data_IF_372952153117
#
_entry.id   IF_372952153117
#
_cell.length_a   1.000
_cell.length_b   1.000
_cell.length_c   1.000
_cell.angle_alpha   90.00
_cell.angle_beta   90.00
_cell.angle_gamma   90.00
#
_symmetry.space_group_name_H-M   'P 1'
#
loop_
_entity.id
_entity.type
_entity.pdbx_description
1 polymer ?
#
# COMPACT_ATOMS: atom_id res chain seq x y z
N UNK A 1 10.59 -18.78 -17.97
CA UNK A 1 9.84 -19.39 -16.87
C UNK A 1 9.20 -18.83 -16.54
N UNK A 2 7.51 -19.12 -16.57
CA UNK A 2 6.79 -18.32 -15.96
C UNK A 2 7.62 -18.33 -14.25
N UNK A 3 6.92 -16.96 -13.60
CA UNK A 3 7.15 -16.73 -12.25
C UNK A 3 6.85 -17.53 -11.13
N UNK A 4 5.34 -18.38 -11.24
CA UNK A 4 4.57 -19.00 -10.61
C UNK A 4 5.51 -20.42 -10.55
N UNK A 5 5.45 -21.14 -11.77
CA UNK A 5 6.45 -22.11 -12.06
C UNK A 5 8.46 -22.00 -10.72
N UNK A 6 8.76 -20.84 -11.27
CA UNK A 6 9.90 -20.34 -10.51
C UNK A 6 9.99 -20.88 -8.90
N UNK A 7 8.29 -19.76 -8.50
CA UNK A 7 8.56 -19.85 -6.89
C UNK A 7 7.91 -21.87 -6.93
N UNK A 8 7.32 -22.46 -7.54
CA UNK A 8 7.20 -23.60 -6.85
C UNK A 8 8.20 -24.20 -7.07
N UNK A 9 9.08 -24.48 -7.75
CA UNK A 9 10.46 -25.17 -7.81
C UNK A 9 11.21 -24.50 -6.99
N UNK A 10 11.27 -23.42 -6.37
CA UNK A 10 11.87 -23.06 -4.82
C UNK A 10 11.65 -23.51 -3.81
N UNK A 11 10.19 -23.50 -3.68
CA UNK A 11 10.28 -24.29 -2.49
C UNK A 11 10.09 -25.69 -2.36
N UNK A 12 10.23 -26.08 -3.78
CA UNK A 12 10.42 -27.87 -3.58
C UNK A 12 12.04 -28.07 -3.51
N UNK A 13 12.52 -27.29 -3.51
CA UNK A 13 14.43 -27.26 -3.46
C UNK A 13 14.43 -26.99 -1.42
N UNK A 14 13.75 -26.09 -0.96
CA UNK A 14 13.25 -25.57 0.49
C UNK A 14 12.91 -26.74 1.04
N UNK A 15 11.57 -27.40 0.85
CA UNK A 15 11.10 -29.03 1.25
C UNK A 15 12.25 -29.70 1.04
N UNK A 16 13.07 -29.73 0.22
CA UNK A 16 13.85 -31.10 0.04
C UNK A 16 15.27 -30.60 0.87
N UNK A 17 15.30 -29.83 1.89
CA UNK A 17 16.84 -29.65 3.02
C UNK A 17 17.61 -29.04 1.74
N UNK A 18 17.18 -28.49 0.56
CA UNK A 18 18.54 -28.18 -0.05
C UNK A 18 18.46 -26.59 -0.31
N UNK A 19 18.57 -26.09 0.62
CA UNK A 19 18.52 -24.60 0.97
C UNK A 19 19.36 -24.04 0.11
N UNK A 20 20.60 -24.12 -0.11
CA UNK A 20 21.81 -23.55 -0.80
C UNK A 20 21.58 -23.52 -2.30
N UNK A 21 20.87 -24.67 -2.76
CA UNK A 21 20.44 -25.17 -4.55
C UNK A 21 19.15 -24.03 -4.41
N UNK A 22 18.23 -24.20 -3.47
CA UNK A 22 17.15 -22.87 -3.65
C UNK A 22 17.52 -21.65 -3.56
N UNK A 23 18.81 -21.41 -2.72
CA UNK A 23 19.42 -19.86 -3.13
C UNK A 23 19.75 -19.41 -4.56
N UNK A 24 20.33 -20.80 -4.72
CA UNK A 24 21.04 -20.56 -6.57
C UNK A 24 20.22 -20.00 -7.56
N UNK A 25 18.98 -21.36 -6.98
CA UNK A 25 18.13 -21.23 -8.00
C UNK A 25 17.30 -19.98 -8.45
N UNK A 26 16.65 -19.34 -6.83
CA UNK A 26 16.23 -17.94 -7.16
C UNK A 26 17.55 -16.84 -7.73
N UNK A 27 18.01 -16.74 -7.16
CA UNK A 27 18.81 -15.99 -7.46
C UNK A 27 19.62 -15.85 -8.80
N UNK A 28 19.28 -16.91 -9.81
CA UNK A 28 19.68 -16.96 -11.12
C UNK A 28 18.46 -16.64 -12.00
N UNK A 29 17.32 -17.16 -11.30
CA UNK A 29 15.68 -16.73 -12.30
C UNK A 29 15.29 -15.87 -11.88
N UNK A 30 15.19 -15.53 -10.55
CA UNK A 30 14.01 -14.32 -10.11
C UNK A 30 14.98 -13.40 -8.83
N UNK A 31 16.06 -13.32 -8.97
CA UNK A 31 16.41 -12.03 -8.18
C UNK A 31 15.38 -11.43 -7.80
N UNK A 32 15.67 -11.12 -5.93
CA UNK A 32 15.01 -10.28 -5.98
C UNK A 32 15.72 -8.63 -5.83
N UNK A 33 15.14 -7.65 -6.53
CA UNK A 33 15.81 -6.57 -6.37
C UNK A 33 14.93 -5.84 -5.64
N UNK A 34 15.59 -4.98 -4.75
CA UNK A 34 14.97 -3.88 -3.86
C UNK A 34 14.55 -3.03 -4.67
N UNK A 35 13.39 -3.02 -5.42
CA UNK A 35 13.13 -1.74 -5.92
C UNK A 35 12.51 -0.50 -4.97
N UNK A 36 13.25 0.59 -4.97
CA UNK A 36 12.98 1.69 -4.20
C UNK A 36 11.37 1.87 -4.29
N UNK A 37 10.81 1.27 -3.29
CA UNK A 37 9.04 1.57 -3.56
C UNK A 37 9.22 3.01 -3.14
N UNK A 38 8.35 3.57 -4.43
CA UNK A 38 8.10 5.06 -3.93
C UNK A 38 6.81 5.42 -3.45
N UNK A 39 7.40 5.91 -1.90
CA UNK A 39 6.21 6.12 -1.37
C UNK A 39 5.24 7.24 -1.66
N UNK A 40 4.09 6.75 -1.62
CA UNK A 40 3.30 7.40 -2.49
C UNK A 40 3.03 8.66 -1.73
N UNK A 41 3.45 9.92 -2.22
CA UNK A 41 3.30 11.01 -1.76
C UNK A 41 2.26 11.72 -1.67
N UNK A 42 1.07 11.12 -0.52
CA UNK A 42 0.06 12.16 -0.54
C UNK A 42 -0.06 13.34 -0.28
N UNK A 43 -0.39 14.37 -0.94
CA UNK A 43 -0.47 15.50 -0.43
C UNK A 43 -1.79 15.84 0.43
N UNK A 44 -1.60 16.79 1.47
CA UNK A 44 -3.26 16.55 2.35
C UNK A 44 -4.23 17.06 1.38
N UNK A 45 -4.28 17.55 0.73
CA UNK A 45 -5.51 17.59 -0.41
C UNK A 45 -5.69 16.37 -1.14
N UNK A 46 -5.20 15.52 -1.22
CA UNK A 46 -5.53 14.27 -1.93
C UNK A 46 -5.87 13.36 -0.77
N UNK A 47 -5.35 13.39 0.46
CA UNK A 47 -5.71 12.58 1.50
C UNK A 47 -7.46 13.21 2.10
N UNK A 48 -7.64 14.64 1.92
CA UNK A 48 -8.93 15.17 2.01
C UNK A 48 -9.80 14.42 0.97
N UNK A 49 -9.60 14.72 -0.30
CA UNK A 49 -10.21 13.68 -1.07
C UNK A 49 -10.39 12.61 -0.97
N UNK A 50 -10.02 11.71 -0.53
CA UNK A 50 -10.13 9.83 -0.04
C UNK A 50 -11.09 10.21 1.23
N UNK A 51 -10.87 11.11 2.30
CA UNK A 51 -11.63 10.93 3.63
C UNK A 51 -13.36 11.44 3.10
N UNK A 52 -13.01 12.24 2.25
CA UNK A 52 -14.66 12.87 1.71
C UNK A 52 -15.10 11.85 0.74
N UNK A 53 -14.87 11.53 -0.15
CA UNK A 53 -14.91 9.85 -0.91
C UNK A 53 -15.91 8.81 0.26
N UNK A 54 -14.64 8.33 1.53
CA UNK A 54 -15.18 7.21 1.69
C UNK A 54 -15.58 7.95 3.27
N UNK A 55 -16.61 8.83 3.16
CA UNK A 55 -16.99 9.20 4.23
C UNK A 55 -16.60 9.84 5.60
N UNK A 56 -15.35 9.64 5.47
CA UNK A 56 -14.78 9.82 6.77
C UNK A 56 -14.77 8.08 7.56
N UNK A 57 -14.74 7.02 7.57
CA UNK A 57 -15.44 6.24 7.74
C UNK A 57 -13.89 5.33 7.70
N UNK A 58 -14.13 4.99 8.94
CA UNK A 58 -12.56 3.99 9.34
C UNK A 58 -12.53 2.28 8.91
N UNK A 59 -11.89 2.49 7.90
CA UNK A 59 -11.59 1.22 7.47
C UNK A 59 -11.81 -0.12 8.04
N UNK A 60 -11.18 -0.37 9.35
CA UNK A 60 -10.72 -1.49 10.14
C UNK A 60 -11.74 -1.60 11.00
N UNK A 61 -12.53 -0.72 11.79
CA UNK A 61 -13.51 -0.76 12.77
C UNK A 61 -14.96 -0.36 12.33
N UNK A 62 -14.85 0.33 10.77
CA UNK A 62 -16.09 0.98 10.49
C UNK A 62 -16.86 2.14 10.87
N UNK A 63 -16.41 2.80 11.83
CA UNK A 63 -17.21 3.49 12.98
C UNK A 63 -16.58 5.33 11.93
N UNK A 64 -17.49 5.75 12.16
CA UNK A 64 -17.34 7.49 11.54
C UNK A 64 -16.12 8.40 12.47
N UNK A 65 -15.28 8.47 11.73
CA UNK A 65 -14.12 9.47 12.03
C UNK A 65 -14.79 10.64 11.86
N UNK A 66 -15.86 11.03 12.12
CA UNK A 66 -16.45 12.48 12.53
C UNK A 66 -16.15 12.77 13.96
N UNK A 67 -15.43 13.49 13.82
CA UNK A 67 -15.36 15.07 15.09
C UNK A 67 -16.13 16.39 14.47
N UNK A 68 -16.73 16.45 15.12
CA UNK A 68 -17.87 17.39 14.51
C UNK A 68 -17.35 18.61 14.54
N UNK A 69 -16.59 19.42 15.60
CA UNK A 69 -15.46 20.55 15.35
C UNK A 69 -14.75 20.16 14.31
N UNK A 70 -14.06 19.29 14.23
CA UNK A 70 -13.04 19.87 12.98
C UNK A 70 -13.65 19.84 11.57
N UNK A 71 -14.88 18.83 11.70
CA UNK A 71 -15.46 19.24 9.95
C UNK A 71 -15.90 20.32 9.71
N UNK A 72 -16.60 21.04 10.86
CA UNK A 72 -16.90 22.13 9.58
C UNK A 72 -15.88 23.04 9.97
N UNK A 73 -14.98 23.27 10.73
CA UNK A 73 -13.63 24.04 10.42
C UNK A 73 -13.09 24.12 9.31
N UNK A 74 -13.14 22.52 9.07
CA UNK A 74 -12.18 22.03 7.29
C UNK A 74 -13.23 22.43 6.46
N UNK A 75 -14.45 22.62 6.42
CA UNK A 75 -15.22 23.11 5.37
C UNK A 75 -15.15 24.68 5.19
N UNK A 76 -15.18 25.00 6.51
CA UNK A 76 -15.11 26.29 6.19
C UNK A 76 -13.80 27.02 6.04
N UNK A 77 -12.60 26.48 6.18
CA UNK A 77 -11.79 26.51 5.41
C UNK A 77 -11.47 26.18 3.90
N UNK A 78 -11.91 24.99 3.92
CA UNK A 78 -12.13 24.66 2.16
C UNK A 78 -12.85 25.70 1.32
N UNK A 79 -14.16 25.90 1.72
CA UNK A 79 -14.81 26.89 1.10
C UNK A 79 -13.99 28.51 0.72
N UNK A 80 -13.26 28.83 1.61
CA UNK A 80 -12.67 30.14 1.76
C UNK A 80 -11.39 30.13 0.35
N UNK A 81 -10.42 29.17 0.24
CA UNK A 81 -10.10 28.84 -0.63
C UNK A 81 -10.19 28.68 -1.93
N UNK A 82 -11.40 28.10 -2.56
CA UNK A 82 -12.30 28.44 -3.90
C UNK A 82 -12.68 29.91 -4.26
N UNK A 83 -13.49 30.49 -3.60
CA UNK A 83 -13.69 31.70 -3.75
C UNK A 83 -12.17 32.71 -3.52
N UNK A 84 -11.45 32.57 -3.55
CA UNK A 84 -10.09 33.25 -3.46
C UNK A 84 -9.23 32.66 -5.32
#
# INVERSE_FOLDING_TARGET
MDKALIIREACSLILNESKQKAIKFINNNYKFTQETVQKRAYTDKIKMQVFLRDGFIDRYTGDKLLIPGILIEVMILYEQRILD
#
